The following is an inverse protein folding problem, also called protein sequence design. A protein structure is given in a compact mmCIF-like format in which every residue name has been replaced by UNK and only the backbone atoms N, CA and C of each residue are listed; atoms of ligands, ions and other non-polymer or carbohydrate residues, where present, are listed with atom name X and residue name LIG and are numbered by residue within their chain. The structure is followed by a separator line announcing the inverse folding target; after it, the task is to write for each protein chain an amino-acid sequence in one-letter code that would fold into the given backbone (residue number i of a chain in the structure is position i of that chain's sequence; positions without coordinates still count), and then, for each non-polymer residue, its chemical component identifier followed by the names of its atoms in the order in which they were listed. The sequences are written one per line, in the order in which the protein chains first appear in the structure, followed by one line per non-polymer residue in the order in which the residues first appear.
data_IF_895557495857
#
_entry.id   IF_895557495857
#
_cell.length_a   1.000
_cell.length_b   1.000
_cell.length_c   1.000
_cell.angle_alpha   90.00
_cell.angle_beta   90.00
_cell.angle_gamma   90.00
#
_symmetry.space_group_name_H-M   'P 1'
#
loop_
_entity.id
_entity.type
_entity.pdbx_description
1 polymer ?
#
# COMPACT_ATOMS: atom_id res chain seq x y z
N UNK A 1 29.15 1.94 1.95
CA UNK A 1 28.15 1.06 2.25
C UNK A 1 28.69 -0.40 2.04
N UNK A 2 28.12 -1.15 3.46
CA UNK A 2 28.62 -2.58 3.66
C UNK A 2 27.68 -3.20 2.61
N UNK A 3 27.94 -4.49 1.92
CA UNK A 3 27.31 -5.04 1.20
C UNK A 3 27.22 -6.49 1.56
N UNK A 4 26.58 -7.47 1.95
CA UNK A 4 26.59 -8.81 2.53
C UNK A 4 25.60 -9.74 2.26
N UNK A 5 25.72 -10.72 1.74
CA UNK A 5 24.68 -11.99 1.24
C UNK A 5 25.61 -13.00 1.51
N UNK A 6 24.48 -14.00 2.40
CA UNK A 6 25.03 -15.63 3.27
C UNK A 6 23.88 -16.37 2.84
N UNK A 7 23.87 -17.63 2.63
CA UNK A 7 22.81 -18.91 2.44
C UNK A 7 22.78 -19.18 0.83
N UNK A 8 21.33 -19.90 1.06
CA UNK A 8 21.19 -20.32 -0.31
C UNK A 8 19.79 -20.05 -0.73
N UNK A 9 19.73 -19.18 -2.04
CA UNK A 9 18.36 -19.25 -2.65
C UNK A 9 17.66 -20.22 -3.27
N UNK A 10 18.11 -21.45 -3.71
CA UNK A 10 17.51 -22.47 -3.78
C UNK A 10 18.76 -23.61 -3.65
N UNK A 11 18.10 -25.58 -3.60
CA UNK A 11 19.07 -26.35 -3.11
C UNK A 11 20.63 -25.82 -3.80
N UNK A 12 20.71 -25.99 -5.39
CA UNK A 12 22.09 -25.63 -5.68
C UNK A 12 22.38 -24.19 -5.95
N UNK A 13 21.48 -23.18 -5.60
CA UNK A 13 22.21 -21.91 -6.27
C UNK A 13 22.13 -21.41 -5.00
N UNK A 14 23.60 -20.09 -4.33
CA UNK A 14 24.24 -19.70 -3.29
C UNK A 14 23.50 -18.08 -3.77
N UNK A 15 22.71 -17.27 -2.45
CA UNK A 15 22.62 -16.11 -2.16
C UNK A 15 23.52 -15.27 -2.56
N UNK A 16 23.75 -14.15 -3.22
CA UNK A 16 24.31 -12.67 -3.61
C UNK A 16 23.73 -12.06 -3.29
N UNK A 17 24.50 -10.60 -3.02
CA UNK A 17 23.54 -9.23 -2.91
C UNK A 17 23.06 -8.83 -4.26
N UNK A 18 23.15 -9.23 -5.46
CA UNK A 18 21.82 -9.69 -6.43
C UNK A 18 20.77 -10.60 -6.59
N UNK A 19 20.76 -11.41 -5.81
CA UNK A 19 19.68 -12.01 -5.72
C UNK A 19 18.29 -11.31 -5.28
N UNK A 20 17.32 -11.59 -5.90
CA UNK A 20 15.92 -10.45 -5.59
C UNK A 20 15.03 -11.44 -4.60
N UNK A 21 15.07 -10.47 -3.86
CA UNK A 21 14.26 -10.88 -2.39
C UNK A 21 12.91 -9.68 -2.57
N UNK A 22 11.37 -10.73 -2.01
CA UNK A 22 10.28 -10.20 -1.87
C UNK A 22 10.48 -9.06 -0.91
N UNK A 23 10.05 -8.11 -1.16
CA UNK A 23 10.16 -7.71 0.04
C UNK A 23 9.08 -6.40 0.84
N UNK A 24 7.81 -7.51 0.73
CA UNK A 24 6.47 -7.52 1.44
C UNK A 24 5.97 -6.09 2.10
N UNK A 25 6.11 -6.15 3.08
CA UNK A 25 5.56 -4.26 3.56
C UNK A 25 6.47 -3.28 3.19
N UNK A 26 8.19 -3.85 3.72
CA UNK A 26 8.68 -2.65 2.92
C UNK A 26 8.35 -1.92 1.66
N UNK A 27 7.55 -2.70 0.51
CA UNK A 27 6.76 -2.18 -0.48
C UNK A 27 6.54 -1.17 0.25
N UNK A 28 5.90 -0.82 0.84
CA UNK A 28 4.90 0.44 1.33
C UNK A 28 6.28 1.79 1.66
N UNK A 29 7.34 1.94 1.94
CA UNK A 29 8.10 2.69 1.71
C UNK A 29 8.43 2.86 0.39
N UNK A 30 8.24 2.43 -0.76
CA UNK A 30 8.42 3.12 -1.80
C UNK A 30 7.07 3.14 -2.49
N UNK A 31 5.77 2.76 -2.30
CA UNK A 31 4.78 2.86 -2.75
C UNK A 31 4.14 4.46 -1.84
N UNK A 32 4.72 4.87 -1.09
CA UNK A 32 4.27 6.15 -0.14
C UNK A 32 4.44 7.73 -0.62
N UNK A 33 5.94 7.18 -0.90
CA UNK A 33 6.74 8.57 -1.92
C UNK A 33 5.65 8.51 -3.00
N UNK A 34 5.48 7.50 -3.91
CA UNK A 34 4.90 7.57 -4.88
C UNK A 34 3.70 8.74 -4.87
N UNK A 35 3.14 8.08 -3.75
CA UNK A 35 1.57 8.92 -3.79
C UNK A 35 1.97 10.27 -3.39
N UNK A 36 2.87 10.69 -2.43
CA UNK A 36 3.10 12.16 -2.22
C UNK A 36 3.65 12.78 -2.47
N UNK A 37 4.21 11.95 -3.91
CA UNK A 37 4.70 12.90 -5.21
C UNK A 37 3.47 13.25 -6.30
N UNK A 38 2.49 12.58 -6.31
CA UNK A 38 1.29 12.85 -7.14
C UNK A 38 0.35 13.96 -6.53
N UNK A 39 0.31 13.72 -4.80
CA UNK A 39 -0.33 14.96 -4.54
C UNK A 39 0.89 16.42 -4.46
N UNK A 40 2.16 16.39 -4.55
CA UNK A 40 2.90 17.43 -5.21
C UNK A 40 3.10 17.66 -6.27
N UNK A 41 2.40 17.25 -7.12
CA UNK A 41 1.26 17.40 -8.36
C UNK A 41 0.68 18.05 -8.73
N UNK A 42 -0.24 18.18 -7.52
CA UNK A 42 -1.66 18.48 -7.33
C UNK A 42 -2.80 17.53 -7.88
N UNK A 43 -2.41 16.28 -7.81
CA UNK A 43 -3.30 15.37 -8.44
C UNK A 43 -4.93 15.38 -7.66
N UNK A 44 -4.13 15.47 -5.95
CA UNK A 44 -4.98 15.12 -5.11
C UNK A 44 -4.74 15.60 -4.27
N UNK A 45 -5.54 15.69 -2.58
CA UNK A 45 -4.87 16.33 -1.17
C UNK A 45 -4.68 15.08 -0.24
N UNK A 46 -4.08 15.08 0.71
CA UNK A 46 -4.27 14.39 1.76
C UNK A 46 -5.32 13.91 2.51
N UNK A 47 -6.30 15.46 2.55
CA UNK A 47 -7.68 15.23 3.03
C UNK A 47 -8.16 14.62 2.30
N UNK A 48 -8.26 14.26 0.75
CA UNK A 48 -9.40 13.90 -0.01
C UNK A 48 -9.35 12.25 0.28
N UNK A 49 -10.98 11.88 0.22
CA UNK A 49 -11.23 10.37 0.34
C UNK A 49 -10.68 9.46 -0.67
N UNK A 50 -11.16 8.17 -0.67
CA UNK A 50 -10.51 7.36 -1.66
C UNK A 50 -11.57 7.91 -3.12
N UNK A 51 -13.20 7.92 -2.26
CA UNK A 51 -14.07 8.22 -3.32
C UNK A 51 -14.20 9.48 -4.62
N UNK A 52 -13.44 10.36 -3.58
CA UNK A 52 -12.71 11.73 -3.98
C UNK A 52 -11.88 11.34 -5.44
N UNK A 53 -10.75 10.68 -4.91
CA UNK A 53 -9.75 10.77 -5.85
C UNK A 53 -9.55 10.10 -6.61
N UNK A 54 -10.81 8.42 -6.82
CA UNK A 54 -11.11 7.27 -7.44
C UNK A 54 -12.29 7.38 -8.34
N UNK A 55 -12.98 8.63 -8.18
CA UNK A 55 -14.30 8.45 -8.90
C UNK A 55 -14.26 8.25 -9.97
N UNK A 56 -13.61 8.63 -10.86
CA UNK A 56 -13.54 8.76 -12.58
C UNK A 56 -12.75 7.06 -12.91
N UNK A 57 -12.39 6.25 -11.71
CA UNK A 57 -11.76 5.32 -12.36
C UNK A 57 -13.16 3.98 -12.41
N UNK A 58 -12.77 3.31 -13.85
CA UNK A 58 -13.97 2.05 -14.42
C UNK A 58 -14.34 1.51 -12.72
N UNK A 59 -13.52 0.62 -12.42
CA UNK A 59 -13.53 -0.32 -11.63
C UNK A 59 -13.75 -0.02 -10.10
N UNK A 60 -13.74 1.45 -9.41
CA UNK A 60 -14.07 2.13 -8.57
C UNK A 60 -15.26 1.72 -7.68
N UNK A 61 -16.76 1.56 -8.62
CA UNK A 61 -17.62 0.73 -8.53
C UNK A 61 -17.76 -1.01 -7.50
N UNK A 62 -16.57 -1.65 -7.97
CA UNK A 62 -16.58 -2.73 -7.94
C UNK A 62 -15.80 -2.81 -6.64
N UNK A 63 -15.30 -2.09 -5.84
CA UNK A 63 -14.81 -1.65 -4.42
C UNK A 63 -15.72 -2.60 -3.48
N UNK A 64 -15.90 -3.82 -3.03
CA UNK A 64 -16.30 -4.69 -1.86
C UNK A 64 -16.62 -3.45 -0.59
N UNK A 65 -17.69 -2.50 -0.77
CA UNK A 65 -17.96 -1.44 0.19
C UNK A 65 -18.15 -1.84 2.02
N UNK A 66 -18.00 -3.29 1.78
CA UNK A 66 -18.33 -3.88 3.15
C UNK A 66 -16.61 -4.00 4.14
N UNK A 67 -15.45 -4.14 3.05
CA UNK A 67 -14.45 -3.81 3.31
C UNK A 67 -13.52 -2.81 3.43
N UNK A 68 -14.24 -2.31 2.35
CA UNK A 68 -13.50 -0.82 2.19
C UNK A 68 -14.20 0.32 2.28
N UNK A 69 -13.90 1.04 3.04
CA UNK A 69 -14.37 2.58 4.08
C UNK A 69 -14.30 3.43 2.50
N UNK A 70 -15.01 3.82 1.78
CA UNK A 70 -14.64 4.67 0.77
C UNK A 70 -14.46 5.97 1.25
N UNK A 71 -14.77 6.48 2.12
CA UNK A 71 -14.74 7.87 3.24
C UNK A 71 -13.23 7.72 3.91
N UNK A 72 -12.60 6.82 3.58
CA UNK A 72 -11.18 7.01 4.12
C UNK A 72 -10.06 7.86 3.54
N UNK A 73 -9.55 9.02 4.22
CA UNK A 73 -8.81 10.00 3.79
C UNK A 73 -7.24 9.25 2.87
N UNK A 74 -6.81 9.83 1.95
CA UNK A 74 -5.37 9.35 2.00
C UNK A 74 -4.30 9.69 3.02
N UNK A 75 -4.33 10.37 3.87
CA UNK A 75 -3.32 9.96 5.08
C UNK A 75 -4.06 9.29 6.31
N UNK A 76 -4.89 9.13 6.65
CA UNK A 76 -5.86 7.89 7.29
C UNK A 76 -4.89 6.64 6.50
N UNK A 77 -4.58 6.43 5.69
CA UNK A 77 -4.14 5.14 4.64
C UNK A 77 -2.78 5.47 4.67
N UNK A 78 -2.03 6.57 4.70
CA UNK A 78 -0.68 6.64 4.33
C UNK A 78 0.00 6.29 6.48
N UNK A 79 -1.04 7.04 7.06
CA UNK A 79 -0.79 6.95 8.55
C UNK A 79 -0.77 5.45 9.20
N UNK A 80 -1.84 4.55 8.46
CA UNK A 80 -2.61 3.29 8.84
C UNK A 80 -3.07 3.59 10.16
N UNK A 81 -3.71 4.58 9.80
CA UNK A 81 -5.40 5.22 11.00
C UNK A 81 -6.62 4.81 10.17
N UNK A 82 -6.96 4.54 9.43
CA UNK A 82 -8.21 4.50 8.32
C UNK A 82 -8.87 3.30 9.23
N UNK A 83 -8.50 2.61 10.06
CA UNK A 83 -9.60 1.04 10.61
C UNK A 83 -9.93 0.46 9.71
N UNK A 84 -9.29 0.21 8.59
CA UNK A 84 -9.07 -0.81 7.73
C UNK A 84 -7.96 -2.01 8.35
N UNK A 85 -8.17 -3.25 8.50
CA UNK A 85 -7.31 -4.31 8.97
C UNK A 85 -6.87 -4.40 8.13
N UNK A 86 -5.68 -5.73 8.48
CA UNK A 86 -5.54 -6.40 7.06
C UNK A 86 -6.51 -7.01 5.93
N UNK A 87 -6.40 -6.77 4.80
CA UNK A 87 -7.21 -7.93 3.77
C UNK A 87 -8.03 -9.12 4.26
N UNK A 88 -6.55 -9.91 4.98
CA UNK A 88 -6.58 -11.45 5.08
C UNK A 88 -7.08 -11.28 6.32
N UNK A 89 -7.48 -10.48 7.59
CA UNK A 89 -7.97 -10.83 8.55
C UNK A 89 -9.40 -9.65 9.29
N UNK A 90 -9.83 -8.77 7.64
CA UNK A 90 -10.88 -8.13 7.56
C UNK A 90 -11.93 -8.56 8.05
N UNK A 91 -12.42 -8.49 9.55
CA UNK A 91 -13.67 -8.96 10.32
C UNK A 91 -14.34 -8.02 10.35
N UNK A 92 -14.57 -7.00 9.25
CA UNK A 92 -15.49 -5.97 9.30
C UNK A 92 -14.67 -4.23 9.61
N UNK A 93 -14.33 -3.49 8.56
CA UNK A 93 -13.98 -2.53 8.92
C UNK A 93 -15.18 -1.35 9.75
N UNK A 94 -14.38 -0.30 10.63
CA UNK A 94 -15.28 0.24 11.36
C UNK A 94 -16.45 0.95 11.02
N UNK A 95 -17.34 0.92 11.25
CA UNK A 95 -18.92 1.15 10.93
C UNK A 95 -18.57 2.42 11.70
N UNK A 96 -19.12 3.85 10.77
CA UNK A 96 -19.51 5.14 11.04
C UNK A 96 -20.65 5.16 11.74
#
# INVERSE_FOLDING_TARGET
MWTYASGKASESLEMTVNTPLMISSTSKTFLSPLILTQIENGHYKLTHSLETVLSGHPDFSSLPIYKINRMVTVEELLAMTSGLSDFNDNKGGKVN
#
